data_IF_980728669619
#
_entry.id   IF_980728669619
#
_cell.length_a   1.000
_cell.length_b   1.000
_cell.length_c   1.000
_cell.angle_alpha   90.00
_cell.angle_beta   90.00
_cell.angle_gamma   90.00
#
_symmetry.space_group_name_H-M   'P 1'
#
loop_
_entity.id
_entity.type
_entity.pdbx_description
1 polymer ?
#
# COMPACT_ATOMS: atom_id res chain seq x y z
N UNK A 1 0.72 -1.10 15.67
CA UNK A 1 -1.04 -2.01 15.07
C UNK A 1 -0.50 -3.69 15.77
N UNK A 2 0.45 -4.21 15.59
CA UNK A 2 0.33 -5.65 16.14
C UNK A 2 0.10 -5.79 17.69
N UNK A 3 0.90 -5.04 18.25
CA UNK A 3 1.08 -4.77 20.31
C UNK A 3 -0.73 -4.33 20.72
N UNK A 4 -1.28 -3.96 19.61
CA UNK A 4 -2.57 -3.66 19.94
C UNK A 4 -3.69 -4.18 19.52
N UNK A 5 -3.55 -5.31 18.81
CA UNK A 5 -4.38 -6.37 17.90
C UNK A 5 -4.87 -5.83 16.55
N UNK A 6 -4.39 -4.67 16.16
CA UNK A 6 -5.11 -3.64 15.33
C UNK A 6 -4.80 -4.53 13.72
N UNK A 7 -5.99 -4.08 12.83
CA UNK A 7 -6.11 -5.34 11.77
C UNK A 7 -4.79 -4.16 11.10
N UNK A 8 -4.34 -5.04 9.97
CA UNK A 8 -3.50 -4.22 9.33
C UNK A 8 -3.68 -4.83 8.11
N UNK A 9 -3.37 -3.92 6.70
CA UNK A 9 -3.63 -4.68 5.29
C UNK A 9 -2.21 -4.15 4.50
N UNK A 10 -1.54 -4.71 3.28
CA UNK A 10 -1.04 -4.32 2.60
C UNK A 10 -1.07 -4.85 0.90
N UNK A 11 -1.09 -4.17 -0.08
CA UNK A 11 -1.24 -4.05 -1.29
C UNK A 11 0.24 -4.68 -1.91
N UNK A 12 0.41 -5.40 -2.32
CA UNK A 12 1.95 -5.46 -2.93
C UNK A 12 1.91 -5.37 -4.33
N UNK A 13 2.92 -4.56 -4.69
CA UNK A 13 2.96 -3.34 -5.81
C UNK A 13 4.42 -4.69 -6.67
N UNK A 14 4.53 -4.20 -8.01
CA UNK A 14 5.63 -5.09 -8.47
C UNK A 14 6.99 -4.13 -8.50
N UNK A 15 7.92 -4.81 -7.41
CA UNK A 15 8.92 -3.89 -6.77
C UNK A 15 10.09 -4.51 -7.37
N UNK A 16 10.13 -4.91 -8.87
CA UNK A 16 11.35 -5.45 -9.26
C UNK A 16 12.36 -4.98 -9.75
N UNK A 17 12.44 -3.15 -10.02
CA UNK A 17 12.83 -2.29 -9.76
C UNK A 17 13.27 -1.48 -8.83
N UNK A 18 12.61 -1.88 -7.65
CA UNK A 18 12.46 -0.75 -6.41
C UNK A 18 14.39 -0.57 -5.95
N UNK A 19 14.84 -1.55 -5.92
CA UNK A 19 16.33 -1.45 -5.11
C UNK A 19 17.14 -0.73 -6.21
N UNK A 20 17.05 -0.56 -7.97
CA UNK A 20 18.08 -0.05 -8.27
C UNK A 20 18.00 1.39 -8.04
N UNK A 21 17.13 1.89 -7.32
CA UNK A 21 17.18 3.49 -7.06
C UNK A 21 16.79 3.86 -5.44
N UNK A 22 16.86 2.84 -4.96
CA UNK A 22 15.86 2.58 -3.11
C UNK A 22 17.88 3.35 -2.46
N UNK A 23 17.33 4.36 -1.93
CA UNK A 23 18.45 4.26 -0.84
C UNK A 23 20.12 5.41 -1.85
N UNK A 24 19.55 5.77 -2.87
CA UNK A 24 20.17 6.53 -3.56
C UNK A 24 20.34 7.84 -3.99
N UNK A 25 21.01 8.37 -4.78
CA UNK A 25 20.74 9.71 -4.96
C UNK A 25 19.56 10.31 -6.44
N UNK A 26 19.49 8.50 -6.95
CA UNK A 26 19.06 8.69 -8.40
C UNK A 26 17.60 8.20 -7.74
N UNK A 27 16.61 8.25 -6.78
CA UNK A 27 15.61 8.17 -6.14
C UNK A 27 15.08 9.49 -6.44
N UNK A 28 14.42 9.99 -7.82
CA UNK A 28 14.05 11.42 -7.82
C UNK A 28 12.62 10.89 -8.74
N UNK A 29 11.85 11.76 -8.77
CA UNK A 29 10.63 11.85 -9.82
C UNK A 29 10.84 11.18 -11.27
N UNK A 30 12.06 11.22 -11.59
CA UNK A 30 12.22 10.82 -13.24
C UNK A 30 11.95 9.15 -12.80
N UNK A 31 12.55 8.60 -12.10
CA UNK A 31 12.39 7.08 -11.84
C UNK A 31 10.54 6.41 -11.97
N UNK A 32 9.98 7.77 -11.64
CA UNK A 32 8.70 7.13 -11.45
C UNK A 32 8.31 6.85 -13.15
N UNK A 33 7.42 5.64 -13.18
CA UNK A 33 6.63 5.50 -14.79
C UNK A 33 4.90 5.86 -14.27
N UNK A 34 4.68 6.79 -14.71
CA UNK A 34 3.28 7.48 -14.95
C UNK A 34 2.22 6.84 -14.69
N UNK A 35 2.45 5.11 -16.09
CA UNK A 35 1.85 4.35 -16.32
C UNK A 35 1.13 3.83 -14.94
N UNK A 36 1.76 3.31 -14.28
CA UNK A 36 1.80 2.21 -13.10
C UNK A 36 1.04 2.76 -11.85
N UNK A 37 1.12 4.30 -11.90
CA UNK A 37 1.04 4.70 -10.64
C UNK A 37 -0.96 4.87 -10.82
N UNK A 38 -1.66 5.21 -11.55
CA UNK A 38 -3.23 4.68 -11.90
C UNK A 38 -3.08 3.35 -10.98
N UNK A 39 -2.85 2.79 -11.28
CA UNK A 39 -3.12 1.01 -10.74
C UNK A 39 -3.26 1.09 -9.47
N UNK A 40 -1.81 1.96 -8.47
CA UNK A 40 -1.84 2.16 -7.03
C UNK A 40 -3.48 2.63 -6.52
N UNK A 41 -3.70 4.45 -7.28
CA UNK A 41 -4.24 5.08 -6.80
C UNK A 41 -5.61 4.15 -6.85
N UNK A 42 -6.76 3.94 -8.13
CA UNK A 42 -7.40 2.73 -8.01
C UNK A 42 -7.33 1.70 -7.03
N UNK A 43 -6.20 1.21 -6.79
CA UNK A 43 -6.91 0.42 -5.64
C UNK A 43 -6.44 0.62 -4.18
N UNK A 44 -5.65 1.70 -3.78
CA UNK A 44 -6.16 1.99 -2.53
C UNK A 44 -6.68 3.07 -2.24
N UNK A 45 -7.48 3.78 -3.28
CA UNK A 45 -9.32 4.37 -3.47
C UNK A 45 -10.06 3.54 -2.92
N UNK A 46 -10.06 2.37 -3.80
CA UNK A 46 -11.15 0.85 -3.48
C UNK A 46 -11.26 0.55 -1.86
N UNK A 47 -9.95 0.21 -1.60
CA UNK A 47 -9.64 -0.29 -0.63
C UNK A 47 -10.17 0.57 0.84
N UNK A 48 -9.58 1.60 0.24
CA UNK A 48 -10.24 2.39 1.73
C UNK A 48 -11.94 2.79 1.24
N UNK A 49 -12.33 3.25 0.24
CA UNK A 49 -13.62 2.85 0.25
C UNK A 49 -14.45 2.14 0.92
N UNK A 50 -13.83 0.27 0.53
CA UNK A 50 -14.88 -0.86 0.95
C UNK A 50 -14.60 -0.91 2.62
N UNK A 51 -13.17 -0.39 3.00
CA UNK A 51 -13.21 -0.77 4.46
C UNK A 51 -13.70 0.08 5.20
N UNK A 52 -14.37 1.55 4.95
CA UNK A 52 -15.09 2.54 5.46
C UNK A 52 -16.34 2.28 5.67
N UNK A 53 -17.22 1.60 4.29
CA UNK A 53 -18.24 1.00 4.04
C UNK A 53 -18.86 -0.41 4.54
N UNK A 54 -17.80 -1.11 5.22
CA UNK A 54 -17.73 -2.47 5.44
C UNK A 54 -18.07 -2.66 7.00
N UNK A 55 -19.19 -3.52 7.22
CA UNK A 55 -19.75 -4.11 7.93
C UNK A 55 -19.21 -4.75 9.25
N UNK A 56 -18.04 -5.14 8.75
CA UNK A 56 -17.07 -6.13 9.40
C UNK A 56 -16.27 -5.56 10.46
N UNK A 57 -16.40 -6.62 11.29
CA UNK A 57 -15.20 -6.41 12.47
C UNK A 57 -13.93 -6.32 12.41
N UNK A 58 -12.98 -5.87 12.04
CA UNK A 58 -12.03 -5.84 11.97
C UNK A 58 -10.71 -6.61 12.73
N UNK A 59 -11.66 -6.62 14.10
CA UNK A 59 -10.56 -6.51 15.31
C UNK A 59 -11.29 -6.31 16.57
N UNK A 60 -10.58 -6.47 17.52
CA UNK A 60 -8.92 -6.71 17.93
C UNK A 60 -8.88 -8.42 17.22
N UNK A 61 -7.58 -8.55 16.70
CA UNK A 61 -7.34 -9.76 15.92
C UNK A 61 -6.37 -10.47 16.95
N UNK A 62 -6.85 -11.55 17.72
CA UNK A 62 -5.84 -12.74 18.40
C UNK A 62 -4.38 -12.59 18.14
N UNK A 63 -3.49 -11.59 19.05
CA UNK A 63 -2.02 -12.24 18.16
C UNK A 63 -1.81 -13.07 19.72
#
# INVERSE_FOLDING_TARGET
MRKHGWPGLELTQDGTRYFDVHHTENDTLEQVDPATLPVNVAAWATTAWVAAQSGVGWGPIQV
#
